data_IF_351829776600
#
_entry.id   IF_351829776600
#
_cell.length_a   1.000
_cell.length_b   1.000
_cell.length_c   1.000
_cell.angle_alpha   90.00
_cell.angle_beta   90.00
_cell.angle_gamma   90.00
#
_symmetry.space_group_name_H-M   'P 1'
#
loop_
_entity.id
_entity.type
_entity.pdbx_description
1 polymer ?
#
# COMPACT_ATOMS: atom_id res chain seq x y z
N UNK A 1 49.90 18.30 -30.48
CA UNK A 1 50.50 17.76 -29.67
C UNK A 1 49.31 17.56 -28.44
N UNK A 2 48.85 17.01 -28.48
CA UNK A 2 48.30 17.09 -26.63
C UNK A 2 48.74 15.75 -25.68
N UNK A 3 48.79 15.35 -24.72
CA UNK A 3 47.80 15.09 -23.66
C UNK A 3 47.98 15.48 -22.26
N UNK A 4 47.44 15.43 -21.27
CA UNK A 4 45.75 14.79 -21.27
C UNK A 4 45.36 15.79 -19.81
N UNK A 5 43.71 16.02 -19.54
CA UNK A 5 43.15 16.00 -18.14
C UNK A 5 43.63 15.43 -16.95
N UNK A 6 43.75 16.12 -16.19
CA UNK A 6 43.75 15.89 -14.33
C UNK A 6 42.15 15.61 -13.90
N UNK A 7 41.28 14.77 -14.06
CA UNK A 7 39.94 14.15 -13.04
C UNK A 7 40.18 14.51 -11.87
N UNK A 8 39.43 15.21 -11.90
CA UNK A 8 39.45 15.31 -9.63
C UNK A 8 38.71 14.16 -9.68
N UNK A 9 39.19 13.23 -8.29
CA UNK A 9 39.19 11.83 -7.81
C UNK A 9 37.54 11.91 -7.75
N UNK A 10 36.64 11.32 -7.81
CA UNK A 10 35.50 11.16 -7.58
C UNK A 10 35.19 10.89 -5.74
N UNK A 11 34.19 11.63 -5.20
CA UNK A 11 34.00 11.34 -4.41
C UNK A 11 32.69 10.20 -4.45
N UNK A 12 33.19 9.06 -3.67
CA UNK A 12 32.61 8.23 -2.91
C UNK A 12 31.09 8.38 -2.70
N UNK A 13 30.30 7.70 -3.55
CA UNK A 13 28.84 7.95 -2.84
C UNK A 13 29.01 7.50 -1.63
N UNK A 14 28.54 8.16 -0.70
CA UNK A 14 28.48 7.77 0.80
C UNK A 14 27.84 6.30 0.79
N UNK A 15 28.97 5.53 1.91
CA UNK A 15 28.57 3.92 2.03
C UNK A 15 26.70 3.90 1.93
N UNK A 16 26.08 4.79 2.78
CA UNK A 16 24.90 4.54 2.81
C UNK A 16 23.96 4.64 2.11
N UNK A 17 24.39 5.02 0.83
CA UNK A 17 23.73 5.47 -0.78
C UNK A 17 23.35 3.86 -1.59
N UNK A 18 24.40 2.90 -0.90
CA UNK A 18 24.59 1.60 -1.01
C UNK A 18 23.88 0.26 -1.00
N UNK A 19 23.02 0.54 0.81
CA UNK A 19 22.32 -0.22 1.42
C UNK A 19 20.88 -0.04 1.30
N UNK A 20 20.30 -0.56 1.16
CA UNK A 20 18.27 -0.28 1.64
C UNK A 20 18.19 -0.41 2.96
N UNK A 21 17.32 -0.57 3.45
CA UNK A 21 17.26 -0.53 4.80
C UNK A 21 15.77 -1.62 4.64
N UNK A 22 15.36 -2.43 5.53
CA UNK A 22 14.50 -3.41 6.07
C UNK A 22 14.18 -3.02 7.56
N UNK A 23 13.38 -2.49 8.38
CA UNK A 23 13.09 -2.24 9.65
C UNK A 23 11.96 -2.99 10.21
N UNK A 24 11.34 -3.57 11.25
CA UNK A 24 10.30 -3.92 11.61
C UNK A 24 10.13 -3.27 13.63
N UNK A 25 8.80 -3.17 13.43
CA UNK A 25 8.59 -3.44 14.95
C UNK A 25 7.27 -3.84 15.70
N UNK A 26 7.27 -4.14 16.58
CA UNK A 26 5.80 -4.52 16.98
C UNK A 26 5.49 -4.29 18.69
N UNK A 27 4.32 -4.85 19.15
CA UNK A 27 3.80 -4.17 20.07
C UNK A 27 4.01 -4.93 21.61
N UNK A 28 4.79 -6.19 20.89
CA UNK A 28 5.47 -7.23 22.08
C UNK A 28 5.00 -8.03 22.13
N UNK A 29 3.25 -7.91 21.75
CA UNK A 29 2.29 -9.09 22.08
C UNK A 29 3.02 -10.39 22.33
N UNK A 30 2.60 -11.85 23.50
CA UNK A 30 2.72 -13.00 23.41
C UNK A 30 2.19 -13.95 22.37
N UNK A 31 1.57 -13.27 21.64
CA UNK A 31 0.79 -14.36 19.95
C UNK A 31 0.38 -13.64 19.10
N UNK A 32 0.07 -14.34 18.36
CA UNK A 32 0.11 -13.41 16.90
C UNK A 32 -1.74 -12.88 16.45
N UNK A 33 -2.46 -12.79 17.30
CA UNK A 33 -3.42 -12.64 17.43
C UNK A 33 -3.66 -11.24 18.22
N UNK A 34 -3.00 -11.12 19.37
CA UNK A 34 -2.27 -9.67 19.65
C UNK A 34 -1.46 -8.76 19.03
N UNK A 35 -0.75 -9.63 17.58
CA UNK A 35 0.30 -8.92 17.54
C UNK A 35 0.21 -7.74 16.51
N UNK A 36 0.81 -6.50 16.92
CA UNK A 36 0.48 -5.23 15.74
C UNK A 36 1.70 -4.77 14.82
N UNK A 37 2.44 -5.14 14.09
CA UNK A 37 3.73 -4.55 13.42
C UNK A 37 3.82 -3.57 12.75
N UNK A 38 4.68 -2.78 12.14
CA UNK A 38 4.98 -1.74 11.14
C UNK A 38 6.65 -2.64 10.45
N UNK A 39 6.23 -2.46 9.48
CA UNK A 39 7.56 -3.14 8.76
C UNK A 39 8.08 -1.92 7.83
N UNK A 40 9.14 -1.41 7.28
CA UNK A 40 9.23 -0.61 6.04
C UNK A 40 10.69 -0.97 5.48
N UNK A 41 10.47 -0.94 4.08
CA UNK A 41 11.63 -1.08 3.47
C UNK A 41 12.04 0.13 2.41
N UNK A 42 13.41 0.11 1.68
CA UNK A 42 13.59 1.27 1.14
C UNK A 42 15.05 0.64 0.09
N UNK A 43 14.93 0.49 -0.94
CA UNK A 43 15.89 0.47 -1.96
C UNK A 43 17.16 -0.37 -2.10
N UNK A 44 16.15 -1.77 -1.79
CA UNK A 44 17.46 -3.55 -1.67
C UNK A 44 18.42 -3.00 -2.68
N UNK A 45 19.21 -2.96 -2.93
CA UNK A 45 20.21 -3.02 -4.61
C UNK A 45 20.26 -4.71 -4.70
N UNK A 46 20.09 -5.27 -5.39
CA UNK A 46 19.96 -7.10 -5.82
C UNK A 46 18.75 -7.55 -5.88
N UNK A 47 17.49 -6.83 -5.11
CA UNK A 47 16.35 -7.75 -5.12
C UNK A 47 15.31 -6.45 -6.07
N UNK A 48 15.11 -7.31 -7.57
CA UNK A 48 14.45 -6.44 -8.52
C UNK A 48 12.92 -5.71 -8.43
N UNK A 49 12.65 -6.17 -7.18
CA UNK A 49 11.15 -5.65 -6.82
C UNK A 49 10.75 -5.59 -5.18
N UNK A 50 11.71 -4.74 -4.46
CA UNK A 50 11.74 -4.29 -3.42
C UNK A 50 11.16 -2.69 -4.19
N UNK A 51 10.15 -2.20 -3.80
CA UNK A 51 9.48 -1.13 -3.37
C UNK A 51 9.60 -0.54 -2.31
N UNK A 52 9.99 0.90 -2.14
CA UNK A 52 10.05 1.68 -0.81
C UNK A 52 8.39 1.31 -0.38
N UNK A 53 8.21 0.99 0.61
CA UNK A 53 7.14 0.37 1.23
C UNK A 53 7.06 0.40 2.36
N UNK A 54 5.75 0.61 3.41
CA UNK A 54 6.22 0.45 4.80
C UNK A 54 4.58 -0.27 5.05
N UNK A 55 4.37 -1.27 5.77
CA UNK A 55 2.92 -2.26 5.68
C UNK A 55 3.01 -2.31 7.36
N UNK A 56 1.26 -2.26 7.94
CA UNK A 56 1.25 -1.89 8.85
C UNK A 56 0.09 -3.36 9.16
N UNK A 57 0.84 -4.50 10.08
CA UNK A 57 0.17 -6.10 10.22
C UNK A 57 -0.84 -5.59 11.27
N UNK A 58 -2.13 -5.78 11.23
CA UNK A 58 -3.14 -5.88 11.78
C UNK A 58 -3.74 -7.40 12.50
N UNK A 59 -3.78 -7.79 13.65
CA UNK A 59 -3.80 -9.03 14.20
C UNK A 59 -5.40 -9.83 13.18
N UNK A 60 -5.31 -11.01 13.02
CA UNK A 60 -5.83 -11.86 12.30
C UNK A 60 -7.22 -11.91 12.41
N UNK A 61 -7.43 -12.79 13.52
CA UNK A 61 -9.10 -12.88 14.70
C UNK A 61 -9.35 -12.12 15.83
N UNK A 62 -8.39 -10.76 16.42
CA UNK A 62 -9.29 -9.90 17.41
C UNK A 62 -8.80 -8.86 16.62
N UNK A 63 -9.13 -8.07 15.39
CA UNK A 63 -9.50 -6.71 15.31
C UNK A 63 -10.64 -6.33 16.05
N UNK A 64 -10.43 -5.55 17.18
CA UNK A 64 -10.80 -4.49 18.02
C UNK A 64 -12.05 -4.09 16.91
N UNK A 65 -13.39 -3.80 17.54
CA UNK A 65 -14.32 -3.49 16.68
C UNK A 65 -14.12 -1.96 15.76
N UNK A 66 -13.30 -1.25 16.31
CA UNK A 66 -12.60 0.28 15.61
C UNK A 66 -12.21 -0.21 13.91
N UNK A 67 -11.13 -1.36 13.86
CA UNK A 67 -10.72 -1.33 13.32
C UNK A 67 -11.11 -2.15 11.88
N UNK A 68 -12.27 -2.35 12.52
CA UNK A 68 -13.09 -3.21 11.11
C UNK A 68 -14.01 -2.48 10.50
N UNK A 69 -13.95 -0.95 10.51
CA UNK A 69 -14.88 0.08 10.08
C UNK A 69 -13.60 0.60 9.01
N UNK A 70 -14.20 1.49 7.83
CA UNK A 70 -13.35 2.24 7.57
C UNK A 70 -12.86 3.15 8.08
N UNK A 71 -13.56 3.80 8.96
CA UNK A 71 -13.45 5.02 10.18
C UNK A 71 -12.45 4.74 11.17
N UNK A 72 -12.46 3.29 11.18
CA UNK A 72 -11.36 3.29 12.61
C UNK A 72 -10.40 2.43 11.53
N UNK A 73 -9.84 2.50 10.62
CA UNK A 73 -8.65 2.29 9.69
C UNK A 73 -8.14 3.68 9.38
N UNK A 74 -9.12 4.52 9.03
CA UNK A 74 -8.95 5.75 8.30
C UNK A 74 -7.38 6.42 9.16
N UNK A 75 -7.58 6.66 10.50
CA UNK A 75 -6.21 6.87 11.41
C UNK A 75 -5.29 6.33 11.69
N UNK A 76 -5.22 5.51 10.82
CA UNK A 76 -3.61 4.68 10.87
C UNK A 76 -3.43 4.93 9.33
N UNK A 77 -3.90 5.14 8.48
CA UNK A 77 -3.84 5.28 7.38
C UNK A 77 -3.25 6.92 7.42
N UNK A 78 -3.87 7.93 7.40
CA UNK A 78 -3.51 9.34 7.92
C UNK A 78 -2.11 9.32 8.49
N UNK A 79 -1.98 8.71 9.36
CA UNK A 79 -1.00 8.54 10.25
C UNK A 79 0.37 8.35 8.75
N UNK A 80 0.06 6.73 8.25
CA UNK A 80 1.11 6.56 7.40
C UNK A 80 1.48 7.79 6.40
N UNK A 81 0.61 7.81 5.80
CA UNK A 81 0.27 9.08 4.62
C UNK A 81 1.17 10.44 5.21
N UNK A 82 1.06 10.29 6.90
CA UNK A 82 1.63 11.96 6.61
C UNK A 82 3.10 11.83 7.43
N UNK A 83 3.37 10.23 7.29
CA UNK A 83 4.46 10.01 7.63
C UNK A 83 5.93 9.78 6.91
N UNK A 84 5.23 8.76 5.75
CA UNK A 84 6.20 8.28 4.64
C UNK A 84 5.86 9.23 3.37
N UNK A 85 4.40 10.12 2.82
CA UNK A 85 3.92 10.66 1.85
C UNK A 85 3.99 9.76 0.70
N UNK A 86 3.60 8.26 1.05
CA UNK A 86 3.38 7.78 -0.20
C UNK A 86 2.80 8.13 -1.69
N UNK A 87 2.81 7.80 -2.90
CA UNK A 87 1.75 7.37 -4.05
C UNK A 87 0.74 6.85 -4.18
N UNK A 88 0.79 5.74 -3.28
CA UNK A 88 -0.61 5.03 -3.17
C UNK A 88 -0.30 4.27 -1.72
N UNK A 89 -1.64 3.78 -1.40
CA UNK A 89 -1.78 2.66 -0.18
C UNK A 89 -3.06 1.28 0.00
N UNK A 90 -3.02 0.61 0.22
CA UNK A 90 -3.94 -0.40 0.07
C UNK A 90 -4.06 -0.83 1.43
N UNK A 91 -5.26 -1.24 2.04
CA UNK A 91 -5.72 -1.45 2.83
C UNK A 91 -6.58 -3.23 2.80
N UNK A 92 -6.35 -3.89 3.19
CA UNK A 92 -6.37 -5.61 2.22
C UNK A 92 -5.80 -6.74 3.18
N UNK A 93 -6.58 -7.42 3.59
CA UNK A 93 -6.12 -9.01 3.90
C UNK A 93 -4.95 -9.56 3.00
N UNK A 94 -3.85 -10.07 4.43
CA UNK A 94 -2.53 -10.59 3.57
C UNK A 94 -2.96 -11.91 2.86
N UNK A 95 -4.40 -12.62 3.35
CA UNK A 95 -4.64 -13.79 2.11
C UNK A 95 -5.38 -13.30 0.61
N UNK A 96 -6.07 -12.02 1.08
CA UNK A 96 -6.41 -11.38 -0.34
C UNK A 96 -5.11 -10.92 -1.15
N UNK A 97 -4.32 -10.21 -0.78
CA UNK A 97 -3.07 -9.80 -1.50
C UNK A 97 -2.41 -10.69 -1.87
N UNK A 98 -1.90 -12.36 -1.46
CA UNK A 98 -1.11 -13.39 -1.74
C UNK A 98 -1.17 -13.62 -3.21
N UNK A 99 -2.65 -14.26 -3.15
CA UNK A 99 -3.50 -14.49 -4.79
C UNK A 99 -2.99 -13.93 -5.56
N UNK A 100 -3.22 -12.29 -5.45
CA UNK A 100 -3.13 -11.53 -6.63
C UNK A 100 -1.78 -10.86 -6.81
N UNK A 101 -0.40 -11.60 -6.33
CA UNK A 101 0.67 -10.44 -6.30
C UNK A 101 1.21 -10.96 -7.82
N UNK A 102 1.06 -12.05 -8.67
CA UNK A 102 1.22 -12.07 -9.98
C UNK A 102 0.61 -10.52 -11.14
N UNK A 103 -0.64 -10.45 -10.76
CA UNK A 103 -1.74 -9.58 -11.31
C UNK A 103 -0.64 -8.05 -10.90
N UNK A 104 -0.36 -8.34 -10.01
CA UNK A 104 0.21 -6.62 -9.25
C UNK A 104 1.57 -6.67 -9.86
N UNK A 105 2.70 -7.80 -10.24
CA UNK A 105 3.75 -7.29 -10.83
C UNK A 105 3.86 -7.14 -12.34
N UNK A 106 2.55 -7.51 -12.85
CA UNK A 106 2.37 -7.36 -14.11
C UNK A 106 1.84 -5.98 -14.59
N UNK A 107 0.69 -5.18 -13.85
CA UNK A 107 -0.12 -4.37 -14.41
C UNK A 107 -0.18 -3.33 -13.00
N UNK A 108 0.22 -3.09 -12.07
CA UNK A 108 0.47 -1.93 -11.11
C UNK A 108 0.09 -2.55 -10.08
N UNK A 109 -0.34 -1.39 -9.48
CA UNK A 109 -1.58 -1.70 -8.01
C UNK A 109 -2.13 -2.63 -8.10
N UNK A 110 -2.42 -3.20 -7.07
CA UNK A 110 -4.30 -3.58 -6.64
C UNK A 110 -5.01 -3.13 -5.43
N UNK A 111 -6.39 -3.01 -5.92
CA UNK A 111 -7.08 -2.54 -4.84
C UNK A 111 -7.47 -3.59 -3.87
N UNK A 112 -7.74 -2.76 -2.88
CA UNK A 112 -8.08 -3.71 -1.56
C UNK A 112 -9.77 -3.20 -1.32
N UNK A 113 -9.98 -3.48 0.26
CA UNK A 113 -11.08 -3.04 0.62
C UNK A 113 -11.32 -1.81 0.79
N UNK A 114 -9.40 -0.92 1.40
CA UNK A 114 -9.74 0.62 0.69
C UNK A 114 -8.39 0.69 0.05
N UNK A 115 -8.15 1.99 -1.20
CA UNK A 115 -7.26 1.95 -1.56
C UNK A 115 -6.97 3.64 -1.53
N UNK A 116 -6.00 4.23 -1.13
CA UNK A 116 -5.85 5.81 -1.44
C UNK A 116 -4.52 6.26 -2.40
N UNK A 117 -4.75 6.98 -3.24
CA UNK A 117 -4.01 7.53 -4.29
C UNK A 117 -3.84 8.78 -3.98
N UNK A 118 -2.54 9.26 -4.31
CA UNK A 118 -1.94 10.87 -4.21
C UNK A 118 -2.82 11.66 -5.28
N UNK A 119 -3.14 12.95 -4.63
CA UNK A 119 -3.68 13.20 -6.00
C UNK A 119 -5.38 13.66 -6.06
N UNK A 120 -6.02 14.28 -7.01
CA UNK A 120 -7.58 14.31 -7.20
C UNK A 120 -8.09 13.55 -6.96
N UNK A 121 -9.69 13.51 -6.78
CA UNK A 121 -10.48 12.31 -6.80
C UNK A 121 -10.97 12.97 -8.13
N UNK A 122 -10.89 11.55 -8.64
CA UNK A 122 -11.84 10.83 -10.27
C UNK A 122 -12.82 10.73 -9.94
N UNK A 123 -13.86 10.97 -10.98
CA UNK A 123 -15.20 10.35 -11.08
C UNK A 123 -15.45 8.77 -11.33
N UNK A 124 -15.79 8.14 -10.68
CA UNK A 124 -16.13 6.68 -11.04
C UNK A 124 -17.57 5.86 -10.46
N UNK A 125 -17.92 5.50 -11.54
CA UNK A 125 -19.23 4.89 -12.04
C UNK A 125 -19.32 3.41 -11.50
N UNK A 126 -20.27 3.04 -11.01
CA UNK A 126 -21.00 1.41 -10.68
C UNK A 126 -20.00 1.19 -9.71
N UNK A 127 -19.24 1.38 -8.59
CA UNK A 127 -18.42 0.65 -7.55
C UNK A 127 -19.08 -0.02 -6.41
N UNK A 128 -20.75 -0.28 -6.96
CA UNK A 128 -21.72 -0.17 -5.81
C UNK A 128 -21.89 0.02 -5.00
N UNK A 129 -23.50 -0.13 -4.27
CA UNK A 129 -23.49 1.36 -3.38
C UNK A 129 -23.41 1.15 -2.12
N UNK A 130 -22.49 0.55 -1.45
CA UNK A 130 -22.01 0.88 -0.13
C UNK A 130 -20.66 1.27 -0.67
N UNK A 131 -19.97 1.73 -1.51
CA UNK A 131 -18.65 1.81 -2.02
C UNK A 131 -18.81 3.18 -2.21
N UNK A 132 -17.61 3.89 -1.56
CA UNK A 132 -16.82 5.43 -1.69
C UNK A 132 -15.89 6.02 -2.05
N UNK A 133 -16.08 7.18 -2.70
CA UNK A 133 -14.90 7.64 -3.58
C UNK A 133 -14.85 9.61 -2.98
N UNK A 134 -13.82 9.21 -2.17
CA UNK A 134 -13.59 10.46 -1.33
C UNK A 134 -12.42 11.27 -1.54
N UNK A 135 -12.13 12.46 -1.05
CA UNK A 135 -10.84 13.44 -0.64
C UNK A 135 -10.58 13.08 0.35
N UNK A 136 -9.51 12.10 0.43
CA UNK A 136 -8.71 12.64 1.83
C UNK A 136 -7.33 12.31 2.05
N UNK A 137 -6.79 13.30 3.21
CA UNK A 137 -5.34 13.12 3.32
C UNK A 137 -4.21 13.46 1.63
N UNK A 138 -4.84 14.77 1.21
CA UNK A 138 -3.77 15.16 -0.01
C UNK A 138 -4.66 13.94 -1.22
N UNK A 139 -5.54 13.17 -1.25
CA UNK A 139 -5.50 12.25 -1.98
C UNK A 139 -6.98 12.09 -2.39
N UNK A 140 -7.26 10.93 -2.82
CA UNK A 140 -8.61 10.04 -3.06
C UNK A 140 -8.32 9.03 -2.43
N UNK A 141 -9.77 8.28 -1.38
CA UNK A 141 -9.77 7.24 -0.86
C UNK A 141 -11.05 6.85 -1.32
N UNK A 142 -10.50 5.56 -1.86
CA UNK A 142 -11.66 4.70 -2.07
C UNK A 142 -12.18 3.59 -1.60
N UNK A 143 -13.33 3.26 -0.95
CA UNK A 143 -13.26 2.09 -0.39
C UNK A 143 -14.68 1.75 -0.63
N UNK A 144 -14.64 -0.03 -0.91
CA UNK A 144 -15.44 -0.61 -1.54
C UNK A 144 -16.70 -1.51 -0.63
N UNK A 145 -16.84 -0.81 0.39
CA UNK A 145 -17.50 -1.35 1.52
C UNK A 145 -17.57 -1.08 2.91
N UNK A 146 -18.87 -1.19 3.99
CA UNK A 146 -18.41 -1.14 5.13
C UNK A 146 -17.48 -2.34 6.23
N UNK A 147 -17.36 -3.30 5.68
CA UNK A 147 -16.22 -4.52 6.07
C UNK A 147 -14.77 -4.63 5.33
N UNK A 148 -14.80 -5.11 6.24
CA UNK A 148 -13.29 -5.90 4.93
C UNK A 148 -13.95 -7.15 4.45
N UNK A 149 -12.84 -7.18 2.93
CA UNK A 149 -13.22 -7.88 1.91
C UNK A 149 -12.70 -9.57 2.21
N UNK A 150 -13.28 -10.77 2.35
CA UNK A 150 -12.99 -11.87 2.88
C UNK A 150 -12.56 -12.54 1.52
N UNK A 151 -11.58 -13.45 1.52
CA UNK A 151 -10.76 -14.32 0.51
C UNK A 151 -11.63 -15.47 -0.25
N UNK A 152 -12.89 -15.93 0.93
CA UNK A 152 -13.60 -17.20 0.86
C UNK A 152 -14.47 -16.32 0.39
N UNK A 153 -15.47 -15.39 0.25
CA UNK A 153 -16.40 -14.43 -0.33
C UNK A 153 -15.94 -14.26 -1.96
N UNK A 154 -16.64 -14.99 -2.73
CA UNK A 154 -16.72 -14.88 -4.24
C UNK A 154 -17.20 -13.50 -4.57
N UNK A 155 -18.12 -13.19 -3.93
CA UNK A 155 -18.26 -11.65 -4.14
C UNK A 155 -17.43 -10.42 -3.52
N UNK A 156 -16.61 -10.82 -2.40
CA UNK A 156 -15.79 -9.84 -2.35
C UNK A 156 -14.34 -9.24 -3.90
N UNK A 157 -14.08 -11.36 -3.99
CA UNK A 157 -12.92 -11.26 -5.05
C UNK A 157 -13.75 -10.36 -6.01
N UNK A 158 -15.31 -10.68 -6.72
CA UNK A 158 -15.46 -10.31 -7.66
C UNK A 158 -15.47 -8.66 -7.80
N UNK A 159 -15.61 -7.96 -6.68
CA UNK A 159 -15.96 -7.05 -6.43
C UNK A 159 -14.52 -6.05 -6.52
N UNK A 160 -13.54 -6.83 -5.75
CA UNK A 160 -12.24 -6.20 -5.84
C UNK A 160 -11.62 -6.14 -7.56
N UNK A 161 -12.33 -7.48 -8.55
CA UNK A 161 -11.61 -7.25 -9.70
C UNK A 161 -12.11 -6.37 -10.80
N UNK A 162 -13.56 -6.03 -10.04
CA UNK A 162 -14.99 -5.42 -11.02
C UNK A 162 -14.26 -4.16 -10.85
N UNK A 163 -13.79 -3.12 -9.56
CA UNK A 163 -13.20 -1.90 -8.89
C UNK A 163 -12.16 -1.76 -9.63
N UNK A 164 -11.09 -2.69 -10.13
CA UNK A 164 -9.59 -2.51 -10.26
C UNK A 164 -9.95 -2.35 -11.84
N UNK A 165 -10.66 -2.97 -12.60
CA UNK A 165 -10.90 -1.98 -13.33
C UNK A 165 -11.51 -1.11 -13.58
N UNK A 166 -12.42 -0.39 -12.98
CA UNK A 166 -13.20 0.52 -13.17
C UNK A 166 -12.33 2.26 -12.28
N UNK A 167 -11.45 1.73 -11.62
CA UNK A 167 -10.43 2.50 -11.25
C UNK A 167 -9.25 2.83 -12.44
N UNK A 168 -8.67 1.59 -12.96
CA UNK A 168 -8.14 1.98 -14.14
C UNK A 168 -8.01 2.40 -15.28
N UNK A 169 -9.84 2.22 -15.57
CA UNK A 169 -10.81 3.31 -17.04
C UNK A 169 -10.86 4.51 -15.90
N UNK A 170 -10.84 5.05 -15.39
CA UNK A 170 -11.08 6.29 -14.63
C UNK A 170 -9.85 7.22 -14.36
N UNK A 171 -8.92 6.64 -14.96
CA UNK A 171 -7.28 6.80 -14.90
C UNK A 171 -6.56 6.58 -13.78
N UNK A 172 -6.97 6.26 -12.32
CA UNK A 172 -6.32 5.70 -11.24
C UNK A 172 -5.08 5.42 -11.50
N UNK A 173 -3.97 5.64 -10.81
CA UNK A 173 -2.55 5.18 -10.95
C UNK A 173 -2.45 3.36 -10.24
N UNK A 174 -3.19 2.55 -11.06
CA UNK A 174 -3.04 0.66 -10.63
C UNK A 174 -2.06 0.08 -11.83
#
# INVERSE_FOLDING_TARGET
>A
MLPLLAEKKGQSPDATSRFGFDFGVWNGAATDEASVGVRSSAGMKGKRFIWNNTEVSLPDEYVPEPITTPDGVKPVLAAIIAAYEPDWGVVTSLKLYTPNHDLRLKQGGYPGWMTWFRGPVLPVDGLGDDATVEPFEGGALITLGQRPMHKDNPEDIARIRDAWLKLREAGYPL
#
